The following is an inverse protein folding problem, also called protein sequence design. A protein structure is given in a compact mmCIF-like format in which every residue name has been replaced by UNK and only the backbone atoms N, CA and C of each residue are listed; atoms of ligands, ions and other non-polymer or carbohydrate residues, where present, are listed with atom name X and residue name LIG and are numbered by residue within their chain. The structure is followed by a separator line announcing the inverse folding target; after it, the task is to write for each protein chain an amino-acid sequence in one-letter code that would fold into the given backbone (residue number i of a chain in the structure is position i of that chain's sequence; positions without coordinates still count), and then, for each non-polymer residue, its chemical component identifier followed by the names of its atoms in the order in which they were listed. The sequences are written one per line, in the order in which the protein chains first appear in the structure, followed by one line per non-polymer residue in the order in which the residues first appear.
data_IF_443430251036
#
_entry.id   IF_443430251036
#
_cell.length_a   1.000
_cell.length_b   1.000
_cell.length_c   1.000
_cell.angle_alpha   90.00
_cell.angle_beta   90.00
_cell.angle_gamma   90.00
#
_symmetry.space_group_name_H-M   'P 1'
#
loop_
_entity.id
_entity.type
_entity.pdbx_description
1 polymer ?
#
# COMPACT_ATOMS: atom_id res chain seq x y z
N UNK A 1 -11.83 13.85 0.89
CA UNK A 1 -11.93 12.31 0.57
C UNK A 1 -11.00 11.28 0.95
N UNK A 2 -11.00 10.52 2.06
CA UNK A 2 -10.00 10.15 2.25
C UNK A 2 -9.44 9.06 1.27
N UNK A 3 -8.33 8.79 0.53
CA UNK A 3 -7.69 7.83 -0.49
C UNK A 3 -8.18 6.80 -0.09
N UNK A 4 -8.77 5.48 -0.32
CA UNK A 4 -9.24 4.60 1.03
C UNK A 4 -8.99 3.30 -0.37
N UNK A 5 -8.75 3.68 -1.53
CA UNK A 5 -8.25 2.60 -2.49
C UNK A 5 -6.75 2.04 -2.47
N UNK A 6 -6.49 0.68 -1.48
CA UNK A 6 -5.13 0.04 -1.11
C UNK A 6 -5.15 -0.66 -2.90
N UNK A 7 -3.90 -0.74 -3.42
CA UNK A 7 -3.87 -1.69 -4.41
C UNK A 7 -3.40 -3.29 -4.29
N UNK A 8 -3.86 -3.77 -5.27
CA UNK A 8 -4.21 -5.21 -4.85
C UNK A 8 -3.12 -5.70 -4.35
N UNK A 9 -1.51 -5.53 -4.57
CA UNK A 9 -0.27 -6.11 -4.20
C UNK A 9 0.24 -5.63 -3.07
N UNK A 10 -1.08 -4.25 -2.29
CA UNK A 10 -0.17 -4.17 -1.05
C UNK A 10 -0.98 -4.06 -0.33
N UNK A 11 -0.45 -4.34 1.28
CA UNK A 11 -1.81 -4.48 2.36
C UNK A 11 -2.31 -3.41 3.11
N UNK A 12 -1.91 -2.17 2.43
CA UNK A 12 -2.60 -0.63 3.35
C UNK A 12 -2.33 0.49 2.20
N UNK A 13 -2.96 1.39 2.07
CA UNK A 13 -2.82 2.13 0.83
C UNK A 13 -1.18 3.37 1.40
N UNK A 14 -0.94 3.23 0.16
CA UNK A 14 0.33 4.06 0.60
C UNK A 14 0.92 5.14 0.58
N UNK A 15 -0.38 6.21 1.00
CA UNK A 15 -0.53 7.75 1.27
C UNK A 15 -2.26 7.85 1.85
N UNK A 16 -2.21 7.32 2.74
CA UNK A 16 -3.22 7.39 4.58
C UNK A 16 -3.04 8.80 4.70
N UNK A 17 -4.26 9.37 4.02
CA UNK A 17 -4.70 10.86 4.26
C UNK A 17 -6.11 11.09 5.34
N UNK A 18 -5.00 11.48 6.43
CA UNK A 18 -6.76 12.36 7.42
C UNK A 18 -7.44 13.02 6.96
N UNK A 19 -8.19 13.38 7.92
CA UNK A 19 -9.32 14.37 7.45
C UNK A 19 -8.99 16.01 7.47
N UNK A 20 -8.17 16.66 7.88
CA UNK A 20 -7.01 17.62 7.96
C UNK A 20 -6.43 18.08 6.10
N UNK A 21 -6.21 16.61 5.75
CA UNK A 21 -5.66 16.38 4.52
C UNK A 21 -4.11 16.09 4.80
N UNK A 22 -3.53 15.43 5.39
CA UNK A 22 -2.33 15.32 5.47
C UNK A 22 -1.77 13.84 5.15
N UNK A 23 -0.94 13.64 4.60
CA UNK A 23 -0.62 12.47 4.26
C UNK A 23 0.88 11.98 5.60
N UNK A 24 0.09 10.26 6.15
CA UNK A 24 0.95 10.25 7.67
C UNK A 24 2.11 9.25 6.19
N UNK A 25 3.79 9.38 6.87
CA UNK A 25 5.41 8.61 6.69
C UNK A 25 4.92 7.32 7.45
N UNK A 26 5.30 6.25 6.54
CA UNK A 26 5.24 4.89 7.50
C UNK A 26 6.38 5.03 8.32
N UNK A 27 6.49 4.45 9.33
CA UNK A 27 8.23 4.42 10.12
C UNK A 27 8.49 2.81 9.85
N UNK A 28 8.29 2.01 8.76
CA UNK A 28 8.73 1.19 8.21
C UNK A 28 10.50 1.73 7.45
N UNK A 29 11.28 0.60 7.41
CA UNK A 29 12.41 0.41 6.53
C UNK A 29 11.67 0.62 5.19
N UNK A 30 13.11 1.27 4.18
CA UNK A 30 12.81 1.68 2.91
C UNK A 30 11.70 2.44 2.70
N UNK A 31 10.90 2.28 1.85
CA UNK A 31 9.43 2.74 1.65
C UNK A 31 8.55 2.40 2.41
N UNK A 32 8.42 1.93 3.35
CA UNK A 32 7.28 1.23 4.33
C UNK A 32 6.61 1.20 3.82
N UNK A 33 6.30 0.19 2.80
CA UNK A 33 4.80 -0.44 2.46
C UNK A 33 5.33 -1.85 3.10
N UNK A 34 3.89 -2.29 3.14
CA UNK A 34 3.49 -4.22 3.56
C UNK A 34 3.42 -4.64 2.35
N UNK A 35 3.58 -5.59 1.20
CA UNK A 35 3.21 -5.95 0.27
C UNK A 35 2.42 -7.35 0.33
N UNK A 36 1.49 -7.77 -0.04
CA UNK A 36 0.40 -8.71 -0.18
C UNK A 36 1.64 -9.32 -0.98
N UNK A 37 2.22 -10.54 -0.38
CA UNK A 37 3.18 -11.88 -1.58
C UNK A 37 2.40 -12.73 -1.52
N UNK A 38 0.79 -13.15 -1.30
CA UNK A 38 -0.51 -14.01 -1.92
C UNK A 38 -0.82 -13.48 -3.44
N UNK A 39 -1.43 -12.34 -2.86
CA UNK A 39 -1.77 -11.66 -4.24
C UNK A 39 -0.71 -11.57 -5.54
N UNK A 40 0.47 -10.92 -4.98
CA UNK A 40 1.55 -10.97 -6.15
C UNK A 40 1.38 -12.32 -6.55
N UNK A 41 1.96 -13.33 -5.77
CA UNK A 41 2.55 -14.79 -6.23
C UNK A 41 1.39 -15.83 -6.94
N UNK A 42 -0.21 -15.31 -6.88
CA UNK A 42 -1.14 -15.45 -7.62
C UNK A 42 -1.39 -15.14 -8.84
N UNK A 43 -0.79 -13.51 -9.26
CA UNK A 43 -0.72 -12.93 -9.98
C UNK A 43 0.79 -13.14 -10.96
N UNK A 44 1.42 -13.58 -10.46
CA UNK A 44 2.69 -13.39 -11.30
C UNK A 44 2.16 -14.48 -13.01
N UNK A 45 3.09 -13.72 -13.84
CA UNK A 45 3.74 -14.35 -15.00
C UNK A 45 4.65 -14.77 -15.21
N UNK A 46 4.94 -16.20 -16.23
CA UNK A 46 6.14 -16.57 -16.17
C UNK A 46 6.81 -15.82 -17.81
N UNK A 47 8.02 -15.96 -18.20
CA UNK A 47 8.73 -15.32 -19.17
C UNK A 47 8.63 -16.27 -20.56
#
# INVERSE_FOLDING_TARGET
MVHTLTAPYLKEPVDPMDEQGYVSLPDGPGLGVELDWDYISSHSVDD
#
